data_IF_592285859963
#
_entry.id   IF_592285859963
#
_cell.length_a   1.000
_cell.length_b   1.000
_cell.length_c   1.000
_cell.angle_alpha   90.00
_cell.angle_beta   90.00
_cell.angle_gamma   90.00
#
_symmetry.space_group_name_H-M   'P 1'
#
loop_
_entity.id
_entity.type
_entity.pdbx_description
1 polymer ?
#
# COMPACT_ATOMS: atom_id res chain seq x y z
N UNK A 1 -7.19 1.92 16.36
CA UNK A 1 -6.04 1.69 15.84
C UNK A 1 -6.04 -0.10 15.38
N UNK A 2 -6.25 -0.69 16.23
CA UNK A 2 -6.67 -2.10 16.11
C UNK A 2 -7.36 -2.62 15.12
N UNK A 3 -8.52 -1.80 14.63
CA UNK A 3 -9.24 -2.08 13.44
C UNK A 3 -8.49 -2.12 12.14
N UNK A 4 -7.82 -0.51 12.30
CA UNK A 4 -6.45 -0.44 10.68
C UNK A 4 -5.44 -1.42 10.88
N UNK A 5 -4.76 -1.84 12.29
CA UNK A 5 -3.96 -3.20 11.95
C UNK A 5 -4.36 -4.47 11.40
N UNK A 6 -5.55 -4.88 11.67
CA UNK A 6 -6.46 -5.94 11.23
C UNK A 6 -7.00 -5.91 9.51
N UNK A 7 -7.44 -4.49 9.69
CA UNK A 7 -7.82 -4.18 7.97
C UNK A 7 -6.58 -4.43 7.24
N UNK A 8 -5.03 -3.69 7.49
CA UNK A 8 -3.87 -3.75 7.09
C UNK A 8 -3.50 -5.54 6.64
N UNK A 9 -3.48 -6.14 7.70
CA UNK A 9 -3.63 -7.77 7.45
C UNK A 9 -4.05 -8.31 6.55
N UNK A 10 -5.45 -7.88 6.93
CA UNK A 10 -6.79 -8.31 5.67
C UNK A 10 -5.77 -8.08 4.42
N UNK A 11 -5.49 -6.53 3.97
CA UNK A 11 -5.37 -6.28 2.39
C UNK A 11 -3.87 -7.09 2.41
N UNK A 12 -3.63 -6.86 2.81
CA UNK A 12 -1.73 -8.44 3.04
C UNK A 12 -2.58 -9.89 2.19
N UNK A 13 -3.45 -10.02 3.01
CA UNK A 13 -3.97 -11.54 2.82
C UNK A 13 -4.30 -11.38 1.68
N UNK A 14 -5.04 -10.33 1.12
CA UNK A 14 -5.82 -10.20 -0.20
C UNK A 14 -5.09 -10.29 -1.50
N UNK A 15 -3.70 -9.35 -0.71
CA UNK A 15 -3.34 -9.05 -1.98
C UNK A 15 -1.72 -10.42 -2.04
N UNK A 16 -1.71 -11.10 -1.62
CA UNK A 16 -0.97 -12.52 -1.18
C UNK A 16 -1.99 -13.65 -2.13
N UNK A 17 -3.10 -13.24 -2.01
CA UNK A 17 -3.60 -14.44 -2.77
C UNK A 17 -4.16 -13.70 -4.65
N UNK A 18 -4.12 -12.35 -4.54
CA UNK A 18 -4.76 -12.09 -6.24
C UNK A 18 -3.08 -12.84 -7.35
N UNK A 19 -2.34 -13.10 -7.47
CA UNK A 19 -1.57 -13.49 -8.34
C UNK A 19 -1.97 -14.96 -8.23
N UNK A 20 -2.89 -15.47 -8.18
CA UNK A 20 -3.26 -16.99 -7.85
C UNK A 20 -4.51 -16.87 -8.58
N UNK A 21 -5.46 -15.80 -8.22
CA UNK A 21 -6.99 -15.32 -8.07
C UNK A 21 -6.44 -15.15 -9.83
N UNK A 22 -5.27 -14.18 -10.21
CA UNK A 22 -5.22 -13.71 -11.68
C UNK A 22 -3.80 -14.59 -12.33
N UNK A 23 -3.87 -15.78 -12.26
CA UNK A 23 -3.28 -16.29 -13.18
C UNK A 23 -3.11 -16.27 -14.43
N UNK A 24 -5.02 -16.42 -14.68
CA UNK A 24 -5.07 -16.66 -16.03
C UNK A 24 -5.32 -15.55 -16.62
N UNK A 25 -4.78 -14.28 -16.31
CA UNK A 25 -4.16 -13.36 -16.94
C UNK A 25 -2.78 -12.91 -16.68
N UNK A 26 -1.32 -13.32 -17.30
CA UNK A 26 -0.39 -13.59 -16.72
C UNK A 26 0.02 -12.16 -16.43
N UNK A 27 -0.42 -10.70 -16.95
CA UNK A 27 0.38 -9.56 -16.81
C UNK A 27 -0.03 -8.77 -15.54
N UNK A 28 -1.67 -9.36 -14.94
CA UNK A 28 -2.61 -9.18 -13.64
C UNK A 28 -1.68 -9.24 -12.90
N UNK A 29 -0.89 -11.21 -13.14
CA UNK A 29 -0.68 -11.49 -12.17
C UNK A 29 0.60 -11.69 -11.65
N UNK A 30 1.78 -10.65 -12.68
CA UNK A 30 2.75 -10.48 -12.43
C UNK A 30 2.54 -9.18 -11.76
N UNK A 31 1.68 -8.43 -11.46
CA UNK A 31 1.65 -6.93 -11.23
C UNK A 31 1.00 -6.69 -9.72
N UNK A 32 0.09 -8.00 -9.29
CA UNK A 32 -0.35 -8.37 -8.25
C UNK A 32 0.97 -8.74 -7.29
N UNK A 33 1.84 -9.61 -7.99
CA UNK A 33 3.04 -9.90 -7.30
C UNK A 33 3.96 -8.62 -7.06
N UNK A 34 3.87 -7.69 -7.64
CA UNK A 34 5.06 -6.98 -7.45
C UNK A 34 4.33 -6.11 -6.68
N UNK A 35 2.79 -6.21 -6.67
CA UNK A 35 2.37 -4.92 -5.56
C UNK A 35 2.44 -5.21 -4.32
N UNK A 36 1.95 -6.77 -4.21
CA UNK A 36 2.09 -7.40 -3.00
C UNK A 36 3.83 -7.40 -2.06
N UNK A 37 4.57 -7.61 -3.11
CA UNK A 37 5.93 -6.78 -2.48
C UNK A 37 6.49 -6.05 -2.24
N UNK A 38 6.05 -5.06 -2.44
CA UNK A 38 5.91 -3.27 -2.87
C UNK A 38 5.51 -2.98 -1.16
N UNK A 39 4.38 -3.68 -0.51
CA UNK A 39 3.52 -3.58 0.76
C UNK A 39 4.23 -4.60 1.51
N UNK A 40 4.47 -5.90 1.32
CA UNK A 40 5.65 -6.39 2.59
C UNK A 40 6.77 -5.42 2.53
N UNK A 41 7.76 -4.83 1.80
CA UNK A 41 8.30 -3.70 2.28
C UNK A 41 8.21 -2.95 3.61
N UNK A 42 6.81 -2.58 3.56
CA UNK A 42 6.51 -1.22 4.38
C UNK A 42 5.97 -1.95 5.86
N UNK A 43 5.24 -2.96 5.49
CA UNK A 43 4.42 -4.00 6.41
C UNK A 43 5.51 -3.81 7.84
N UNK A 44 6.29 -4.29 8.17
CA UNK A 44 7.58 -4.33 9.60
C UNK A 44 7.42 -3.31 10.40
N UNK A 45 7.37 -1.79 8.83
CA UNK A 45 7.44 -0.43 9.55
C UNK A 45 6.03 -0.16 10.77
N UNK A 46 4.95 -0.28 9.49
CA UNK A 46 3.70 0.10 9.56
C UNK A 46 3.31 -0.58 10.89
N UNK A 47 3.62 -2.07 11.12
CA UNK A 47 2.94 -3.08 11.93
C UNK A 47 3.59 -2.33 13.35
N UNK A 48 4.97 -2.41 13.52
CA UNK A 48 5.78 -1.85 14.41
C UNK A 48 5.33 -0.25 15.25
N UNK A 49 4.48 0.58 14.20
CA UNK A 49 4.36 1.78 14.03
C UNK A 49 3.34 1.90 14.96
N UNK A 50 2.32 1.38 14.74
CA UNK A 50 1.20 0.98 14.92
C UNK A 50 0.73 0.40 15.97
N UNK A 51 1.26 -1.11 16.39
CA UNK A 51 1.43 -1.03 17.92
C UNK A 51 1.91 -0.56 18.92
N UNK A 52 3.19 0.20 18.32
CA UNK A 52 3.67 1.26 19.23
C UNK A 52 2.83 2.24 19.46
N UNK A 53 1.95 2.68 18.69
CA UNK A 53 1.02 3.62 18.58
C UNK A 53 -0.03 3.81 19.66
N UNK A 54 -0.40 2.16 19.90
CA UNK A 54 -1.71 1.72 20.49
C UNK A 54 -1.38 1.28 21.88
N UNK A 55 0.08 1.23 22.31
CA UNK A 55 0.74 1.08 23.29
C UNK A 55 0.73 2.05 24.07
N UNK A 56 0.94 3.50 23.32
CA UNK A 56 1.60 4.81 23.85
C UNK A 56 0.17 5.47 23.59
N UNK A 57 -0.96 4.99 23.60
CA UNK A 57 -2.26 5.70 23.17
C UNK A 57 -2.03 7.50 22.29
N UNK A 58 -1.62 6.84 20.99
CA UNK A 58 -1.12 8.03 20.23
C UNK A 58 -2.22 8.16 19.53
N UNK A 59 -3.02 9.06 19.49
CA UNK A 59 -4.62 9.21 19.19
C UNK A 59 -4.33 9.79 17.50
N UNK A 60 -3.18 10.96 17.45
CA UNK A 60 -2.91 11.10 16.17
C UNK A 60 -2.49 10.67 15.33
N UNK A 61 -1.68 8.91 15.63
CA UNK A 61 -1.82 7.69 14.65
C UNK A 61 -2.69 7.07 14.20
N UNK A 62 -3.50 7.71 14.73
CA UNK A 62 -4.84 6.88 14.05
C UNK A 62 -5.15 7.42 13.00
N UNK A 63 -5.63 8.92 12.35
CA UNK A 63 -5.69 9.59 11.31
C UNK A 63 -4.76 8.93 10.01
N UNK A 64 -3.10 8.74 10.87
CA UNK A 64 -2.39 8.93 9.71
C UNK A 64 -2.39 7.32 9.31
N UNK A 65 -2.77 6.64 10.28
CA UNK A 65 -2.71 5.04 9.93
C UNK A 65 -3.77 4.79 9.21
N UNK A 66 -4.83 5.54 9.03
CA UNK A 66 -6.09 5.57 8.05
C UNK A 66 -5.54 5.75 6.27
N UNK A 67 -4.80 7.20 6.54
CA UNK A 67 -4.53 7.75 5.42
C UNK A 67 -3.13 6.93 4.81
N UNK A 68 -2.89 6.00 5.73
CA UNK A 68 -1.92 5.10 5.38
C UNK A 68 -2.37 4.07 4.29
N UNK A 69 -3.59 3.25 5.32
CA UNK A 69 -4.32 2.67 4.57
C UNK A 69 -4.44 2.62 3.14
N UNK A 70 -5.56 3.59 3.18
CA UNK A 70 -5.94 4.32 1.67
C UNK A 70 -5.13 4.64 0.61
N UNK A 71 -4.14 4.61 0.78
CA UNK A 71 -2.91 4.97 -0.04
C UNK A 71 -2.36 3.49 -0.55
N UNK A 72 -2.79 2.75 0.63
CA UNK A 72 -2.14 1.30 0.02
C UNK A 72 -3.34 0.40 -0.63
N UNK A 73 -4.51 0.90 -0.73
CA UNK A 73 -5.18 0.54 -1.36
C UNK A 73 -5.42 0.89 -2.67
N UNK A 74 -5.21 2.60 -2.63
CA UNK A 74 -5.25 3.05 -4.04
C UNK A 74 -3.85 2.42 -5.03
N UNK A 75 -3.07 2.30 -4.14
CA UNK A 75 -1.63 1.86 -4.63
C UNK A 75 -1.76 0.80 -5.25
N UNK A 76 -2.64 -0.26 -4.78
CA UNK A 76 -2.22 -1.83 -5.22
C UNK A 76 -3.39 -1.84 -6.27
N UNK A 77 -5.05 -1.06 -6.02
CA UNK A 77 -5.66 -0.59 -7.04
C UNK A 77 -5.29 0.02 -8.84
N UNK A 78 -4.46 1.17 -8.73
CA UNK A 78 -3.92 1.61 -9.25
C UNK A 78 -2.88 0.26 -10.35
N UNK A 79 -1.82 -0.67 -9.80
CA UNK A 79 -0.90 -0.94 -9.88
C UNK A 79 -1.35 -2.33 -10.90
N UNK A 80 -2.61 -3.06 -10.06
CA UNK A 80 -2.94 -4.19 -10.31
C UNK A 80 -3.91 -4.07 -11.29
N UNK A 81 -4.43 -3.00 -11.42
CA UNK A 81 -5.11 -2.77 -12.72
C UNK A 81 -4.68 -2.58 -13.90
N UNK A 82 -3.29 -2.21 -13.99
CA UNK A 82 -2.40 -1.59 -15.43
C UNK A 82 -3.01 -0.75 -15.40
N UNK A 83 -3.76 0.51 -15.12
CA UNK A 83 -3.93 2.07 -15.69
C UNK A 83 -2.84 2.31 -15.91
N UNK A 84 -2.76 2.86 -17.08
CA UNK A 84 -1.38 3.65 -17.24
C UNK A 84 -0.12 2.63 -17.24
N UNK A 85 -0.11 1.30 -17.12
CA UNK A 85 0.79 0.74 -17.63
C UNK A 85 0.87 0.02 -18.79
N UNK A 86 -0.29 0.41 -19.56
CA UNK A 86 -0.49 -0.08 -21.05
C UNK A 86 0.30 0.25 -21.66
N UNK A 87 1.05 -0.50 -22.50
CA UNK A 87 2.06 0.76 -22.84
C UNK A 87 2.02 0.36 -24.53
N UNK A 88 1.56 -0.16 -25.37
CA UNK A 88 1.36 -0.29 -26.48
C UNK A 88 1.29 1.09 -26.90
N UNK A 89 1.05 2.18 -26.41
CA UNK A 89 1.28 3.75 -26.94
C UNK A 89 2.10 4.14 -26.05
N UNK A 90 2.29 3.94 -24.15
CA UNK A 90 3.30 4.26 -24.21
C UNK A 90 2.56 5.75 -23.40
N UNK A 91 1.79 6.76 -23.69
CA UNK A 91 1.37 7.85 -23.06
C UNK A 91 0.56 7.44 -22.17
N UNK A 92 -0.15 6.88 -21.70
CA UNK A 92 -0.66 6.54 -20.67
C UNK A 92 -0.06 6.07 -19.49
N UNK A 93 1.14 5.16 -20.03
CA UNK A 93 1.95 4.54 -19.06
C UNK A 93 2.76 6.19 -18.25
N UNK A 94 3.27 6.95 -19.11
CA UNK A 94 3.87 8.01 -18.78
C UNK A 94 3.09 9.04 -17.86
N UNK A 95 1.79 8.60 -18.41
CA UNK A 95 0.29 9.86 -17.18
C UNK A 95 0.45 9.41 -15.71
N UNK A 96 0.58 7.94 -15.89
CA UNK A 96 0.21 7.60 -14.33
C UNK A 96 0.94 7.23 -13.68
N UNK A 97 2.31 6.57 -14.37
CA UNK A 97 3.42 6.26 -13.50
C UNK A 97 3.74 7.16 -12.25
N UNK A 98 4.08 8.56 -12.82
CA UNK A 98 4.13 9.45 -11.56
C UNK A 98 3.00 9.44 -10.53
N UNK A 99 1.97 9.79 -10.69
CA UNK A 99 0.67 9.16 -9.90
C UNK A 99 1.06 7.98 -8.94
N UNK A 100 1.53 7.23 -9.35
CA UNK A 100 1.77 5.91 -8.53
C UNK A 100 3.03 6.08 -7.70
N UNK A 101 3.99 6.80 -8.37
CA UNK A 101 4.99 7.16 -7.45
C UNK A 101 4.81 8.14 -6.05
N UNK A 102 3.87 8.71 -6.71
CA UNK A 102 3.17 9.92 -5.73
C UNK A 102 2.41 9.47 -4.79
N UNK A 103 1.71 8.51 -4.84
CA UNK A 103 1.30 8.20 -3.74
C UNK A 103 1.96 6.39 -3.26
N UNK A 104 3.02 5.97 -3.60
CA UNK A 104 3.98 5.38 -2.67
C UNK A 104 4.82 6.26 -1.72
N UNK A 105 5.53 7.46 -2.40
CA UNK A 105 5.79 8.58 -1.36
C UNK A 105 4.66 9.10 -0.51
N UNK A 106 3.75 9.39 -0.75
CA UNK A 106 2.85 9.65 0.36
C UNK A 106 2.57 8.88 1.32
N UNK A 107 2.66 7.59 0.91
CA UNK A 107 2.64 6.56 1.86
C UNK A 107 3.96 6.68 3.04
N UNK A 108 4.78 6.68 2.46
CA UNK A 108 6.23 6.57 2.59
C UNK A 108 6.30 7.62 4.29
N UNK A 109 6.06 9.36 3.65
CA UNK A 109 5.55 10.20 4.52
C UNK A 109 4.88 10.01 5.28
N UNK A 110 3.70 9.50 5.39
CA UNK A 110 2.46 9.47 6.57
C UNK A 110 3.24 8.08 7.48
N UNK A 111 4.29 7.35 7.57
CA UNK A 111 5.10 6.60 8.39
C UNK A 111 5.94 7.06 9.31
N UNK A 112 6.88 8.03 7.98
CA UNK A 112 7.64 8.83 9.26
C UNK A 112 7.05 9.70 9.64
N UNK A 113 5.65 10.22 9.68
CA UNK A 113 4.75 11.05 10.67
C UNK A 113 4.28 10.13 11.99
N UNK A 114 4.08 9.42 11.47
CA UNK A 114 3.41 8.05 12.70
C UNK A 114 4.91 8.03 13.68
N UNK A 115 6.23 8.10 12.84
CA UNK A 115 7.06 7.49 13.93
C UNK A 115 7.54 8.76 14.71
N UNK A 116 7.73 9.88 13.64
CA UNK A 116 8.14 11.20 14.43
C UNK A 116 7.21 11.28 16.19
N UNK A 117 5.79 10.98 15.89
CA UNK A 117 4.93 11.23 16.79
C UNK A 117 5.01 10.24 18.08
N UNK A 118 5.84 9.42 17.54
CA UNK A 118 6.09 8.33 18.66
C UNK A 118 7.34 8.79 19.77
N UNK A 119 8.05 9.59 18.98
CA UNK A 119 9.39 10.09 19.58
C UNK A 119 9.54 11.57 20.36
#
# INVERSE_FOLDING_TARGET
MINLIAGTALLYFIQLLLPNILKSNGDKAKRADKAVKNLMESLPIFFTVAILSVVMESDENISLALYWLVSRVLYATIYVSGVGMKTAKGDASKTLQPLRSLIWVASAVLLISMTTNLI
#
